data_IF_862739423261
#
_entry.id   IF_862739423261
#
_cell.length_a   1.000
_cell.length_b   1.000
_cell.length_c   1.000
_cell.angle_alpha   90.00
_cell.angle_beta   90.00
_cell.angle_gamma   90.00
#
_symmetry.space_group_name_H-M   'P 1'
#
loop_
_entity.id
_entity.type
_entity.pdbx_description
1 polymer ?
#
# COMPACT_ATOMS: atom_id res chain seq x y z
N UNK A 1 7.24 23.62 -18.88
CA UNK A 1 6.15 22.53 -18.98
C UNK A 1 6.62 21.36 -20.20
N UNK A 2 6.65 20.04 -20.26
CA UNK A 2 7.46 19.19 -20.99
C UNK A 2 6.35 18.80 -22.31
N UNK A 3 6.09 19.11 -23.87
CA UNK A 3 4.77 18.88 -24.73
C UNK A 3 4.64 16.76 -24.54
N UNK A 4 5.65 16.17 -24.07
CA UNK A 4 5.30 14.99 -24.28
C UNK A 4 3.90 14.49 -23.06
N UNK A 5 3.85 15.21 -21.70
CA UNK A 5 3.18 15.05 -20.92
C UNK A 5 1.82 14.97 -21.46
N UNK A 6 1.62 15.74 -22.53
CA UNK A 6 -0.03 15.54 -23.04
C UNK A 6 -0.16 14.53 -23.94
N UNK A 7 0.65 13.94 -24.57
CA UNK A 7 0.14 12.85 -25.21
C UNK A 7 -0.34 11.10 -24.66
N UNK A 8 0.45 11.08 -23.82
CA UNK A 8 0.08 10.11 -22.70
C UNK A 8 -1.31 10.23 -21.94
N UNK A 9 -1.94 11.17 -22.23
CA UNK A 9 -3.27 11.05 -21.32
C UNK A 9 -4.64 11.17 -21.87
N UNK A 10 -4.48 11.04 -23.55
CA UNK A 10 -5.55 10.77 -24.53
C UNK A 10 -6.20 9.35 -24.55
N UNK A 11 -5.94 8.08 -23.79
CA UNK A 11 -6.34 7.34 -23.74
C UNK A 11 -7.12 7.14 -22.76
N UNK A 12 -6.65 7.68 -21.45
CA UNK A 12 -7.58 7.55 -20.33
C UNK A 12 -8.35 9.00 -19.79
N UNK A 13 -9.04 9.35 -20.64
CA UNK A 13 -9.50 10.96 -20.71
C UNK A 13 -11.22 10.56 -19.87
N UNK A 14 -11.71 9.33 -20.04
CA UNK A 14 -13.16 8.82 -19.72
C UNK A 14 -12.95 8.17 -18.35
N UNK A 15 -11.61 7.71 -17.78
CA UNK A 15 -11.88 6.97 -16.47
C UNK A 15 -11.17 8.05 -15.22
N UNK A 16 -10.43 9.17 -15.64
CA UNK A 16 -10.14 9.93 -14.58
C UNK A 16 -11.20 10.75 -13.86
N UNK A 17 -12.63 10.92 -14.41
CA UNK A 17 -13.55 11.34 -13.81
C UNK A 17 -14.53 10.63 -12.87
N UNK A 18 -14.22 8.60 -13.27
CA UNK A 18 -14.43 8.35 -12.18
C UNK A 18 -13.71 7.64 -10.95
N UNK A 19 -12.62 8.42 -10.90
CA UNK A 19 -11.43 8.17 -9.92
C UNK A 19 -11.96 9.11 -8.48
N UNK A 20 -12.10 8.94 -7.62
CA UNK A 20 -11.96 9.78 -6.18
C UNK A 20 -11.16 10.79 -6.61
N UNK A 21 -11.44 11.98 -5.90
CA UNK A 21 -10.34 13.34 -6.10
C UNK A 21 -9.28 13.00 -4.92
N UNK A 22 -9.55 12.40 -4.31
CA UNK A 22 -8.86 11.99 -2.83
C UNK A 22 -7.51 10.93 -3.55
N UNK A 23 -7.84 9.76 -4.39
CA UNK A 23 -6.81 8.92 -5.10
C UNK A 23 -5.92 9.64 -6.09
N UNK A 24 -6.15 10.29 -6.35
CA UNK A 24 -5.87 11.59 -7.76
C UNK A 24 -4.49 11.21 -7.43
N UNK A 25 -3.96 11.90 -6.35
CA UNK A 25 -2.12 12.03 -5.36
C UNK A 25 -1.61 10.93 -6.05
N UNK A 26 -2.59 9.93 -5.51
CA UNK A 26 -1.76 8.51 -5.48
C UNK A 26 -1.37 7.82 -7.20
N UNK A 27 -2.85 8.10 -7.84
CA UNK A 27 -2.64 7.60 -9.04
C UNK A 27 -1.12 8.50 -9.76
N UNK A 28 -1.36 9.46 -9.61
CA UNK A 28 -0.28 10.55 -10.19
C UNK A 28 1.51 9.65 -9.84
N UNK A 29 1.64 8.91 -9.29
CA UNK A 29 2.82 8.25 -8.73
C UNK A 29 2.70 6.83 -9.14
N UNK A 30 1.89 6.08 -9.98
CA UNK A 30 1.68 5.32 -10.64
C UNK A 30 2.53 4.98 -11.43
N UNK A 31 3.06 3.74 -12.36
CA UNK A 31 3.21 3.39 -13.54
C UNK A 31 2.10 3.51 -14.42
N UNK A 32 2.41 3.63 -15.93
CA UNK A 32 1.25 2.95 -17.13
C UNK A 32 0.09 1.94 -16.35
N UNK A 33 1.24 0.58 -16.42
CA UNK A 33 0.82 -0.43 -16.12
C UNK A 33 -0.38 -1.08 -14.87
N UNK A 34 0.69 0.12 -13.95
CA UNK A 34 -0.47 -0.06 -12.48
C UNK A 34 -1.08 0.18 -12.20
N UNK A 35 -1.11 2.11 -13.22
CA UNK A 35 -2.72 2.61 -13.13
C UNK A 35 -3.80 2.41 -13.66
N UNK A 36 -3.46 1.14 -15.06
CA UNK A 36 -4.48 0.39 -15.32
C UNK A 36 -5.31 -0.49 -14.71
N UNK A 37 -4.19 -1.14 -14.17
CA UNK A 37 -5.04 -1.97 -12.62
C UNK A 37 -5.12 -1.64 -11.66
N UNK A 38 -5.23 -0.84 -11.34
CA UNK A 38 -5.69 -0.07 -10.35
C UNK A 38 -7.46 0.78 -10.84
N UNK A 39 -7.83 1.04 -11.93
CA UNK A 39 -8.77 1.36 -12.57
C UNK A 39 -9.66 0.16 -13.00
N UNK A 40 -9.27 -1.24 -13.12
CA UNK A 40 -9.50 -2.40 -13.34
C UNK A 40 -10.11 -2.88 -11.68
N UNK A 41 -9.36 -2.50 -10.93
CA UNK A 41 -9.75 -2.69 -9.22
C UNK A 41 -10.76 -2.09 -8.83
N UNK A 42 -10.41 -0.73 -8.82
CA UNK A 42 -11.74 0.11 -8.57
C UNK A 42 -12.77 0.12 -9.09
N UNK A 43 -13.01 -0.06 -10.40
CA UNK A 43 -14.44 -0.38 -11.03
C UNK A 43 -14.94 -1.41 -10.29
N UNK A 44 -14.15 -3.06 -10.16
CA UNK A 44 -14.74 -3.96 -9.25
C UNK A 44 -15.06 -3.48 -8.35
N UNK A 45 -14.34 -2.78 -7.33
CA UNK A 45 -14.68 -2.54 -5.79
C UNK A 45 -15.82 -1.85 -6.12
N UNK A 46 -16.27 -0.06 -7.57
CA UNK A 46 -16.83 0.10 -7.15
C UNK A 46 -18.39 0.14 -6.99
N UNK A 47 -18.55 -1.49 -8.18
CA UNK A 47 -20.12 -2.72 -8.37
C UNK A 47 -19.58 -3.26 -7.29
N UNK A 48 -18.77 -3.25 -6.05
CA UNK A 48 -19.04 -4.71 -4.99
C UNK A 48 -19.30 -5.73 -5.59
N UNK A 49 -18.31 -6.43 -6.39
CA UNK A 49 -18.43 -7.10 -7.47
C UNK A 49 -17.49 -8.03 -7.01
N UNK A 50 -16.51 -7.79 -6.32
CA UNK A 50 -15.49 -8.80 -5.82
C UNK A 50 -15.60 -10.37 -5.39
N UNK A 51 -16.31 -10.24 -4.02
CA UNK A 51 -16.65 -11.10 -3.49
C UNK A 51 -18.04 -12.28 -4.31
N UNK A 52 -18.43 -11.89 -5.36
CA UNK A 52 -19.59 -12.22 -5.90
C UNK A 52 -18.97 -12.90 -7.32
N UNK A 53 -17.74 -12.78 -8.03
CA UNK A 53 -17.07 -13.13 -9.31
C UNK A 53 -16.98 -14.56 -9.05
N UNK A 54 -16.83 -15.65 -9.88
CA UNK A 54 -16.69 -16.92 -10.53
C UNK A 54 -15.25 -17.04 -9.53
N UNK A 55 -14.36 -18.13 -8.71
CA UNK A 55 -13.84 -18.23 -8.12
C UNK A 55 -12.14 -17.70 -8.87
N UNK A 56 -11.88 -18.03 -9.76
CA UNK A 56 -11.00 -17.60 -10.77
C UNK A 56 -10.95 -16.30 -11.14
N UNK A 57 -12.04 -15.79 -11.21
CA UNK A 57 -12.07 -13.72 -11.38
C UNK A 57 -11.83 -13.25 -10.21
N UNK A 58 -12.56 -13.76 -9.36
CA UNK A 58 -12.13 -13.53 -7.70
C UNK A 58 -10.81 -13.56 -7.45
N UNK A 59 -9.82 -14.73 -7.72
CA UNK A 59 -8.67 -15.16 -7.49
C UNK A 59 -7.58 -13.79 -8.29
N UNK A 60 -7.96 -13.87 -9.69
CA UNK A 60 -7.01 -12.32 -10.55
C UNK A 60 -7.14 -11.02 -9.98
N UNK A 61 -8.43 -10.93 -9.19
CA UNK A 61 -9.04 -9.79 -8.72
C UNK A 61 -7.55 -9.53 -7.60
N UNK A 62 -7.85 -10.95 -6.46
CA UNK A 62 -6.98 -10.47 -5.21
C UNK A 62 -5.30 -10.44 -5.68
N UNK A 63 -4.74 -11.54 -6.66
CA UNK A 63 -3.42 -10.78 -7.07
C UNK A 63 -3.43 -9.79 -7.42
N UNK A 64 -4.02 -8.86 -8.47
CA UNK A 64 -3.49 -7.49 -8.86
C UNK A 64 -3.84 -6.88 -7.91
N UNK A 65 -4.98 -6.76 -6.82
CA UNK A 65 -5.11 -6.00 -5.40
C UNK A 65 -3.80 -6.02 -4.56
N UNK A 66 -3.31 -7.00 -4.60
CA UNK A 66 -1.85 -7.10 -3.76
C UNK A 66 -0.96 -7.29 -4.26
N UNK A 67 -0.47 -7.09 -5.46
CA UNK A 67 0.15 -6.34 -6.55
C UNK A 67 0.75 -4.63 -6.30
N UNK A 68 -0.61 -3.84 -5.96
CA UNK A 68 -0.88 -3.11 -5.87
C UNK A 68 -0.68 -2.16 -4.33
N UNK A 69 -1.10 -3.20 -2.97
CA UNK A 69 -0.72 -2.85 -2.02
C UNK A 69 0.68 -3.46 -1.59
N UNK A 70 1.40 -4.38 -2.25
CA UNK A 70 2.83 -4.39 -1.83
C UNK A 70 3.99 -3.33 -2.49
N UNK A 71 3.26 -2.49 -3.73
CA UNK A 71 4.25 -1.65 -4.44
C UNK A 71 4.11 -0.57 -3.71
N UNK A 72 2.63 0.14 -3.26
CA UNK A 72 2.41 1.47 -2.72
C UNK A 72 2.10 1.58 -1.64
N UNK A 73 1.74 0.37 -0.90
CA UNK A 73 1.63 0.45 0.41
C UNK A 73 2.48 -0.61 1.82
N UNK A 74 3.91 -0.67 0.66
CA UNK A 74 5.01 -0.61 1.82
C UNK A 74 5.73 0.14 1.93
N UNK A 75 5.90 1.46 3.33
CA UNK A 75 6.27 2.15 3.95
C UNK A 75 7.78 1.52 4.55
N UNK A 76 8.89 1.81 3.74
CA UNK A 76 10.07 1.35 5.03
C UNK A 76 10.23 3.02 5.82
N UNK A 77 10.46 2.49 7.39
CA UNK A 77 10.67 3.67 8.45
C UNK A 77 12.17 3.35 8.94
N UNK A 78 12.66 4.79 9.22
CA UNK A 78 14.03 4.31 9.34
C UNK A 78 15.14 4.48 8.53
N UNK A 79 16.32 4.26 8.61
CA UNK A 79 17.51 3.44 7.74
C UNK A 79 17.82 1.63 7.76
N UNK A 80 18.07 1.70 6.88
CA UNK A 80 18.35 0.32 6.74
C UNK A 80 19.93 0.43 7.41
N UNK A 81 20.32 -0.08 8.17
CA UNK A 81 21.78 0.08 9.00
C UNK A 81 22.14 -1.88 8.97
N UNK A 82 21.85 -2.84 8.52
CA UNK A 82 22.25 -3.88 8.57
C UNK A 82 23.41 -4.12 8.18
N UNK A 83 24.16 -4.61 8.05
CA UNK A 83 25.62 -5.28 7.65
C UNK A 83 24.99 -6.73 7.01
N UNK A 84 26.12 -7.04 6.10
CA UNK A 84 26.01 -8.34 4.85
C UNK A 84 26.47 -9.32 6.20
N UNK A 85 26.13 -10.58 5.89
CA UNK A 85 26.86 -11.97 6.79
C UNK A 85 26.59 -12.73 6.03
N UNK A 86 27.30 -14.05 6.16
CA UNK A 86 27.11 -15.34 5.48
C UNK A 86 26.02 -16.19 6.03
N UNK A 87 25.09 -16.19 4.76
CA UNK A 87 23.87 -16.74 5.11
C UNK A 87 24.06 -18.29 5.88
N UNK A 88 25.43 -19.03 4.70
CA UNK A 88 25.61 -20.19 5.20
C UNK A 88 26.07 -20.59 6.84
N UNK A 89 26.12 -19.45 7.96
CA UNK A 89 25.97 -19.79 9.02
C UNK A 89 24.99 -19.71 9.77
N UNK A 90 23.81 -19.20 9.36
CA UNK A 90 23.00 -19.45 10.22
C UNK A 90 21.98 -19.92 9.58
N UNK A 91 21.53 -21.45 9.60
CA UNK A 91 20.88 -22.31 9.38
C UNK A 91 19.50 -22.73 10.52
N UNK A 92 19.14 -21.33 11.17
CA UNK A 92 18.56 -21.60 12.18
C UNK A 92 18.21 -20.42 12.43
N UNK A 93 16.86 -20.25 12.96
CA UNK A 93 16.30 -18.73 13.78
C UNK A 93 17.11 -18.35 14.97
N UNK A 94 17.51 -17.08 15.03
CA UNK A 94 18.15 -16.41 16.22
C UNK A 94 17.33 -16.40 17.22
N UNK A 95 17.32 -16.08 18.81
CA UNK A 95 16.89 -15.36 20.00
C UNK A 95 16.44 -14.10 19.36
N UNK A 96 17.35 -13.19 18.69
CA UNK A 96 16.99 -12.34 18.50
C UNK A 96 15.91 -11.83 16.97
N UNK A 97 16.12 -12.67 16.56
CA UNK A 97 15.36 -12.66 14.60
C UNK A 97 16.43 -11.79 13.96
N UNK A 98 17.86 -12.09 14.17
CA UNK A 98 18.45 -11.49 13.21
C UNK A 98 19.49 -12.44 11.85
N UNK A 99 19.59 -12.42 11.22
CA UNK A 99 19.82 -12.95 10.27
C UNK A 99 19.03 -13.58 9.86
N UNK A 100 18.22 -13.32 9.23
CA UNK A 100 17.11 -14.09 8.57
C UNK A 100 17.03 -13.41 6.62
N UNK A 101 17.13 -12.22 7.01
CA UNK A 101 17.15 -11.62 5.70
C UNK A 101 18.04 -11.46 4.63
N UNK A 102 18.14 -11.80 3.40
CA UNK A 102 19.48 -12.61 2.49
C UNK A 102 20.68 -11.27 2.72
N UNK A 103 20.14 -9.89 3.02
CA UNK A 103 21.44 -9.20 2.57
C UNK A 103 21.30 -7.80 3.77
N UNK A 104 20.14 -8.53 4.55
CA UNK A 104 20.58 -7.53 5.82
C UNK A 104 20.48 -8.22 7.08
N UNK A 105 21.52 -8.25 8.08
CA UNK A 105 21.26 -8.63 9.78
C UNK A 105 20.40 -9.10 10.47
N UNK A 106 19.86 -7.54 10.49
CA UNK A 106 19.29 -6.63 11.51
C UNK A 106 17.42 -6.61 10.73
N UNK A 107 17.10 -7.32 9.70
CA UNK A 107 15.90 -7.20 8.86
C UNK A 107 15.34 -8.08 9.86
N UNK A 108 13.78 -7.50 10.77
CA UNK A 108 13.20 -8.53 11.45
C UNK A 108 13.62 -8.59 12.58
N UNK A 109 14.57 -8.58 12.86
CA UNK A 109 14.95 -8.22 14.47
C UNK A 109 14.78 -7.27 15.54
N UNK A 110 14.65 -8.07 16.96
CA UNK A 110 14.29 -7.18 18.14
C UNK A 110 14.64 -5.80 17.92
N UNK A 111 14.20 -4.88 18.72
CA UNK A 111 14.60 -3.39 18.90
C UNK A 111 14.81 -2.72 17.14
N UNK A 112 14.39 -3.27 16.48
CA UNK A 112 13.72 -2.45 14.91
C UNK A 112 12.26 -1.84 14.69
N UNK A 113 12.30 -0.94 14.00
CA UNK A 113 11.37 0.03 13.38
C UNK A 113 10.09 -0.88 13.30
N UNK A 114 9.08 -0.27 13.55
CA UNK A 114 7.72 -1.00 12.79
C UNK A 114 7.81 0.17 11.25
N UNK A 115 7.62 -0.98 10.71
CA UNK A 115 7.54 -0.32 8.77
C UNK A 115 5.75 0.03 9.46
N UNK A 116 5.26 0.74 8.07
CA UNK A 116 4.15 1.44 7.98
C UNK A 116 3.22 0.99 6.80
N UNK A 117 1.98 0.80 6.50
CA UNK A 117 1.38 0.52 5.43
C UNK A 117 0.45 1.71 4.68
N UNK A 118 0.41 2.70 5.65
CA UNK A 118 -0.19 4.65 5.47
C UNK A 118 0.70 5.82 5.69
N UNK A 119 0.93 6.53 4.73
CA UNK A 119 1.58 7.62 5.30
C UNK A 119 0.98 8.21 6.34
N UNK A 120 1.82 8.63 7.58
CA UNK A 120 1.55 8.93 9.08
C UNK A 120 0.18 10.07 9.30
N UNK A 121 -0.58 9.97 9.60
CA UNK A 121 -1.68 11.26 9.92
C UNK A 121 -1.20 11.76 10.84
N UNK A 122 -0.92 13.07 10.72
CA UNK A 122 -0.14 14.32 11.70
C UNK A 122 -1.93 14.50 12.73
N UNK A 123 -2.44 14.36 12.55
CA UNK A 123 -3.22 14.59 13.74
C UNK A 123 -3.18 14.08 15.39
N UNK A 124 -2.62 15.70 15.61
CA UNK A 124 -2.57 16.00 16.88
C UNK A 124 -2.95 15.81 18.07
N UNK A 125 -4.73 16.00 17.68
CA UNK A 125 -5.74 15.65 18.49
C UNK A 125 -6.17 14.40 18.75
N UNK A 126 -5.62 13.40 19.07
CA UNK A 126 -5.80 11.78 19.23
C UNK A 126 -5.60 11.69 20.54
N UNK A 127 -5.06 12.06 21.80
CA UNK A 127 -4.49 11.40 23.05
C UNK A 127 -5.02 11.95 24.19
N UNK A 128 -6.08 13.68 24.06
CA UNK A 128 -6.83 13.97 24.86
C UNK A 128 -8.08 14.42 24.55
N UNK A 129 -8.67 13.84 23.51
CA UNK A 129 -9.88 13.87 23.67
C UNK A 129 -11.00 13.06 23.89
N UNK A 130 -12.53 13.44 24.77
CA UNK A 130 -13.26 12.34 25.44
C UNK A 130 -13.82 11.38 24.44
N UNK A 131 -12.95 11.15 22.97
CA UNK A 131 -13.78 10.10 22.42
C UNK A 131 -13.02 8.90 22.73
N UNK A 132 -11.59 9.05 23.35
CA UNK A 132 -10.86 7.59 23.22
C UNK A 132 -11.58 6.30 23.54
N UNK A 133 -12.41 6.57 24.65
CA UNK A 133 -13.69 5.54 24.75
C UNK A 133 -14.98 5.02 24.22
N UNK A 134 -15.05 6.14 23.21
CA UNK A 134 -16.23 5.98 22.41
C UNK A 134 -16.47 6.23 21.00
N UNK A 135 -15.11 6.02 20.34
CA UNK A 135 -15.42 6.64 18.60
C UNK A 135 -13.84 5.65 18.20
N UNK A 136 -13.61 4.87 17.89
CA UNK A 136 -13.15 3.58 16.80
C UNK A 136 -13.52 4.34 15.84
N UNK A 137 -13.64 5.86 15.22
CA UNK A 137 -14.26 5.84 14.15
C UNK A 137 -12.75 6.21 13.30
N UNK A 138 -12.13 5.08 12.73
CA UNK A 138 -11.29 5.18 11.21
C UNK A 138 -11.82 6.23 10.74
N UNK A 139 -10.83 7.47 10.55
CA UNK A 139 -10.92 9.02 10.12
C UNK A 139 -11.29 8.69 8.28
N UNK A 140 -12.33 9.40 8.24
CA UNK A 140 -12.68 8.82 7.13
C UNK A 140 -13.53 7.55 6.33
N UNK A 141 -14.45 7.60 6.89
CA UNK A 141 -15.18 5.85 5.96
C UNK A 141 -15.41 5.51 4.40
N UNK A 142 -15.40 7.10 4.42
CA UNK A 142 -15.58 7.47 2.69
C UNK A 142 -13.61 6.90 1.77
N UNK A 143 -13.08 7.16 2.41
CA UNK A 143 -11.59 6.83 1.97
C UNK A 143 -11.33 6.33 2.55
N UNK A 144 -11.26 5.53 3.74
CA UNK A 144 -10.82 4.25 3.86
C UNK A 144 -11.70 3.03 3.66
N UNK A 145 -12.49 3.15 2.67
CA UNK A 145 -12.38 2.56 1.66
C UNK A 145 -11.71 2.46 0.47
N UNK A 146 -11.03 3.42 0.03
CA UNK A 146 -10.15 3.06 -0.82
C UNK A 146 -8.77 3.57 -0.60
N UNK A 147 -8.73 3.68 0.97
CA UNK A 147 -7.13 3.09 0.95
C UNK A 147 -7.02 2.14 1.40
N UNK A 148 -7.53 0.98 1.06
CA UNK A 148 -7.59 -0.35 1.08
C UNK A 148 -7.32 -0.90 -0.68
N UNK A 149 -6.64 0.24 -1.20
CA UNK A 149 -5.77 -0.15 -2.27
C UNK A 149 -5.08 -0.11 -2.65
#
# INVERSE_FOLDING_TARGET
MNPQFLYTMTLALPSVLFIHPELRPLVTKMSFLDTILFIIVHMVDKFGLWHRLPVSLGLCYLILRRHLHQRYNLLHVGSMSGNKYDVGKYFHRTADGMCNHPTDDTVGSQGTFFGRNMPPSTTKFGVISPTCLIHLYCQNSKVAKYCLI
#
